data_IF_660413386408
#
_entry.id   IF_660413386408
#
_cell.length_a   1.000
_cell.length_b   1.000
_cell.length_c   1.000
_cell.angle_alpha   90.00
_cell.angle_beta   90.00
_cell.angle_gamma   90.00
#
_symmetry.space_group_name_H-M   'P 1'
#
loop_
_entity.id
_entity.type
_entity.pdbx_description
1 polymer ?
#
# COMPACT_ATOMS: atom_id res chain seq x y z
N UNK A 1 -10.10 -9.43 33.70
CA UNK A 1 -9.95 -9.33 34.40
C UNK A 1 -9.82 -7.62 34.88
N UNK A 2 -10.78 -6.88 35.30
CA UNK A 2 -10.69 -5.51 35.49
C UNK A 2 -10.10 -4.48 35.97
N UNK A 3 -9.38 -3.78 34.98
CA UNK A 3 -8.24 -2.92 35.84
C UNK A 3 -9.15 -1.73 36.86
N UNK A 4 -8.64 -1.33 38.03
CA UNK A 4 -9.05 -0.79 38.56
C UNK A 4 -8.83 0.98 38.23
N UNK A 5 -9.99 1.82 38.09
CA UNK A 5 -9.87 3.15 37.51
C UNK A 5 -8.90 4.00 38.94
N UNK A 6 -7.79 3.90 38.27
CA UNK A 6 -7.13 4.83 39.26
C UNK A 6 -6.74 5.98 38.54
N UNK A 7 -7.56 7.46 39.11
CA UNK A 7 -7.32 8.50 38.69
C UNK A 7 -5.77 8.87 38.26
N UNK A 8 -5.14 8.68 37.07
CA UNK A 8 -4.71 9.14 36.53
C UNK A 8 -4.50 10.71 36.19
N UNK A 9 -4.45 11.95 37.21
CA UNK A 9 -4.27 13.23 37.15
C UNK A 9 -3.25 13.45 37.51
N UNK A 10 -2.02 13.08 37.87
CA UNK A 10 -0.56 13.42 38.06
C UNK A 10 0.43 13.89 36.41
N UNK A 11 -0.15 12.95 35.49
CA UNK A 11 1.01 12.48 34.88
C UNK A 11 0.64 14.09 33.64
N UNK A 12 -0.35 14.73 33.62
CA UNK A 12 -0.74 15.70 32.81
C UNK A 12 -0.41 16.77 33.16
N UNK A 13 0.06 17.64 34.80
CA UNK A 13 0.63 18.55 35.14
C UNK A 13 1.82 18.78 35.33
N UNK A 14 2.85 17.44 35.34
CA UNK A 14 4.15 17.54 35.85
C UNK A 14 5.27 16.93 34.23
N UNK A 15 4.96 16.85 33.44
CA UNK A 15 5.46 17.24 31.74
C UNK A 15 5.54 18.34 31.51
N UNK A 16 6.88 18.67 31.03
CA UNK A 16 6.99 19.84 30.46
C UNK A 16 6.93 19.97 29.04
N UNK A 17 7.08 18.94 28.70
CA UNK A 17 6.71 18.67 27.03
C UNK A 17 5.07 18.95 26.64
N UNK A 18 3.91 18.71 27.75
CA UNK A 18 2.64 18.63 27.83
C UNK A 18 2.29 20.02 27.40
N UNK A 19 2.67 21.16 27.60
CA UNK A 19 2.64 22.28 27.26
C UNK A 19 2.54 22.71 25.32
N UNK A 20 3.78 22.35 25.04
CA UNK A 20 4.16 22.13 23.80
C UNK A 20 3.62 21.54 23.18
N UNK A 21 3.08 20.37 23.16
CA UNK A 21 1.98 19.37 22.18
C UNK A 21 0.62 19.59 22.94
N UNK A 22 -0.02 20.33 23.59
CA UNK A 22 -1.16 20.83 23.71
C UNK A 22 -1.06 22.62 22.64
N UNK A 23 -0.10 22.86 22.51
CA UNK A 23 0.13 24.52 21.92
C UNK A 23 0.14 23.91 20.37
N UNK A 24 1.20 22.66 19.87
CA UNK A 24 0.71 22.51 18.74
C UNK A 24 -0.70 21.74 18.20
N UNK A 25 -1.52 20.61 18.92
CA UNK A 25 -2.46 20.48 18.65
C UNK A 25 -4.08 21.73 18.48
N UNK A 26 -3.92 22.20 19.64
CA UNK A 26 -4.27 23.84 19.26
C UNK A 26 -4.50 24.53 17.49
N UNK A 27 -2.75 24.64 17.30
CA UNK A 27 -2.39 25.11 15.87
C UNK A 27 -3.20 23.95 15.12
N UNK A 28 -3.03 22.71 14.96
CA UNK A 28 -3.61 22.04 14.21
C UNK A 28 -4.73 21.82 14.33
N UNK A 29 -5.58 22.24 14.85
CA UNK A 29 -7.44 22.51 15.08
C UNK A 29 -7.51 23.57 14.56
N UNK A 30 -6.61 24.95 14.77
CA UNK A 30 -6.93 26.23 14.20
C UNK A 30 -6.99 25.96 13.23
N UNK A 31 -5.81 24.85 12.02
CA UNK A 31 -5.68 24.79 10.92
C UNK A 31 -6.37 24.03 10.14
N UNK A 32 -7.72 23.67 11.01
CA UNK A 32 -9.06 22.91 10.63
C UNK A 32 -8.74 21.42 10.43
N UNK A 33 -7.62 21.22 10.76
CA UNK A 33 -7.31 19.70 10.92
C UNK A 33 -8.39 18.85 12.41
N UNK A 34 -8.96 17.43 11.98
CA UNK A 34 -10.32 17.01 12.70
C UNK A 34 -9.46 15.78 12.96
N UNK A 35 -8.24 15.15 13.24
CA UNK A 35 -7.43 14.27 13.56
C UNK A 35 -5.90 14.47 13.58
N UNK A 36 -5.38 14.02 14.55
CA UNK A 36 -4.07 13.62 14.50
C UNK A 36 -3.77 11.55 14.58
N UNK A 37 -2.84 11.77 14.02
CA UNK A 37 -2.28 9.84 13.80
C UNK A 37 -0.69 10.25 14.12
N UNK A 38 -0.48 9.30 15.64
CA UNK A 38 0.53 8.89 15.91
C UNK A 38 1.05 7.40 15.69
N UNK A 39 2.65 7.62 15.02
CA UNK A 39 3.19 6.55 14.75
C UNK A 39 4.28 6.49 16.46
N UNK A 40 4.37 5.67 16.86
CA UNK A 40 5.16 5.39 17.97
C UNK A 40 6.07 4.08 17.58
N UNK A 41 7.25 4.25 18.00
CA UNK A 41 8.45 3.16 17.53
C UNK A 41 8.13 1.92 18.48
N UNK A 42 7.97 0.65 18.38
CA UNK A 42 7.76 -0.35 19.30
C UNK A 42 9.28 -0.14 20.31
N UNK A 43 10.66 0.01 19.80
CA UNK A 43 11.51 0.31 21.08
C UNK A 43 11.15 1.33 22.01
N UNK A 44 9.94 2.27 21.74
CA UNK A 44 9.82 3.50 22.72
C UNK A 44 8.88 2.37 23.86
N UNK A 45 8.03 1.65 23.38
CA UNK A 45 6.74 0.92 23.76
C UNK A 45 7.37 -0.42 24.97
N UNK A 46 8.33 -1.10 24.09
CA UNK A 46 8.86 -2.40 24.59
C UNK A 46 10.44 -2.12 24.64
N UNK A 47 11.39 -1.59 25.56
CA UNK A 47 12.66 -1.16 25.33
C UNK A 47 13.60 -2.62 25.77
N UNK A 48 12.68 -3.60 26.48
CA UNK A 48 13.13 -4.58 26.78
C UNK A 48 12.20 -5.45 26.33
N UNK A 49 12.67 -6.76 26.00
CA UNK A 49 11.50 -7.92 25.51
C UNK A 49 10.55 -8.46 26.47
N UNK A 50 9.25 -7.90 26.51
CA UNK A 50 7.96 -8.64 27.33
C UNK A 50 8.03 -7.32 28.47
N UNK A 51 8.41 -6.68 28.11
CA UNK A 51 8.49 -4.88 29.14
C UNK A 51 8.00 -4.02 28.47
N UNK A 52 6.78 -3.83 28.47
CA UNK A 52 5.79 -3.34 27.78
C UNK A 52 4.93 -2.37 28.46
N UNK A 53 5.78 -0.85 28.20
CA UNK A 53 5.66 0.63 28.42
C UNK A 53 4.31 1.27 28.19
N UNK A 54 3.06 0.90 28.79
CA UNK A 54 1.64 1.62 27.98
C UNK A 54 1.81 3.33 28.52
N UNK A 55 2.42 3.82 29.60
CA UNK A 55 2.42 5.01 30.44
C UNK A 55 2.80 6.25 29.29
N UNK A 56 3.40 6.11 28.50
CA UNK A 56 3.76 7.27 27.23
C UNK A 56 2.86 7.10 26.16
N UNK A 57 2.27 6.15 26.07
CA UNK A 57 0.87 6.37 25.03
C UNK A 57 0.00 6.64 25.85
N UNK A 58 -0.62 5.93 26.49
CA UNK A 58 -1.35 6.59 27.51
C UNK A 58 -1.44 8.37 28.02
N UNK A 59 -0.41 8.61 27.97
CA UNK A 59 -0.19 10.29 28.05
C UNK A 59 -0.50 10.92 26.83
N UNK A 60 0.06 10.53 25.72
CA UNK A 60 0.16 11.06 24.53
C UNK A 60 -1.28 11.02 24.08
N UNK A 61 -2.19 9.96 24.27
CA UNK A 61 -3.55 10.01 24.32
C UNK A 61 -4.28 10.40 24.62
N UNK A 62 -4.51 10.62 26.05
CA UNK A 62 -4.97 11.40 26.99
C UNK A 62 -4.60 13.19 27.36
N UNK A 63 -3.17 13.17 26.48
CA UNK A 63 -2.56 14.28 25.98
C UNK A 63 -3.68 14.75 25.25
N UNK A 64 -3.83 14.59 24.03
CA UNK A 64 -4.36 14.89 22.84
C UNK A 64 -6.30 15.05 23.13
N UNK A 65 -6.82 13.87 23.73
CA UNK A 65 -7.85 13.78 24.00
C UNK A 65 -8.56 14.87 25.01
N UNK A 66 -8.12 14.92 26.03
CA UNK A 66 -8.43 16.41 26.88
C UNK A 66 -7.83 17.64 26.91
N UNK A 67 -6.59 17.94 26.04
CA UNK A 67 -6.14 19.14 25.35
C UNK A 67 -6.62 19.84 24.00
N UNK A 68 -7.44 19.05 23.27
CA UNK A 68 -7.81 19.28 22.03
C UNK A 68 -8.94 18.79 21.59
N UNK A 69 -9.94 19.52 21.00
CA UNK A 69 -10.90 18.57 20.24
C UNK A 69 -10.54 17.47 19.19
N UNK A 70 -9.22 17.35 19.08
CA UNK A 70 -9.00 15.90 17.86
C UNK A 70 -9.12 14.60 18.08
N UNK A 71 -9.54 14.04 17.03
CA UNK A 71 -9.50 12.85 17.50
C UNK A 71 -7.94 11.80 17.31
N UNK A 72 -7.45 10.98 18.36
CA UNK A 72 -6.06 10.34 18.39
C UNK A 72 -6.51 9.20 17.50
N UNK A 73 -5.68 8.93 16.85
CA UNK A 73 -5.57 7.60 16.27
C UNK A 73 -4.06 7.02 16.32
N UNK A 74 -3.60 5.96 16.41
CA UNK A 74 -2.61 5.42 16.78
C UNK A 74 -1.75 4.21 15.54
N UNK A 75 -0.78 4.59 15.23
CA UNK A 75 0.12 3.43 14.03
C UNK A 75 0.86 2.73 15.27
N UNK A 76 1.43 1.51 14.88
CA UNK A 76 2.82 0.77 14.93
C UNK A 76 3.64 0.51 13.58
N UNK A 77 4.97 1.69 13.39
CA UNK A 77 5.66 1.20 12.37
C UNK A 77 6.74 0.59 12.90
N UNK A 78 7.57 -0.77 12.13
CA UNK A 78 8.32 -1.21 11.89
C UNK A 78 8.98 -1.13 10.76
N UNK A 79 10.18 -0.48 10.51
CA UNK A 79 10.82 -0.38 9.12
C UNK A 79 11.89 -1.03 8.60
N UNK A 80 11.23 -1.68 8.05
CA UNK A 80 11.79 -3.23 8.12
C UNK A 80 11.81 -4.31 6.34
N UNK A 81 11.93 -3.45 5.70
CA UNK A 81 11.73 -3.51 4.44
C UNK A 81 11.69 -5.36 3.97
N UNK A 82 13.09 -5.89 4.40
CA UNK A 82 13.39 -7.64 4.51
C UNK A 82 13.89 -7.72 5.76
N UNK A 83 13.27 -8.92 6.23
CA UNK A 83 13.43 -9.52 7.42
C UNK A 83 14.02 -11.39 6.82
N UNK A 84 15.15 -10.77 6.76
CA UNK A 84 15.96 -12.26 6.86
C UNK A 84 16.39 -12.84 8.33
N UNK A 85 15.85 -12.66 9.60
CA UNK A 85 15.81 -12.90 10.83
C UNK A 85 15.78 -15.04 10.52
N UNK A 86 15.93 -15.85 11.61
CA UNK A 86 15.60 -17.13 11.64
C UNK A 86 14.44 -17.59 11.66
N UNK A 87 12.77 -16.23 12.08
CA UNK A 87 12.32 -16.42 12.31
C UNK A 87 11.76 -16.32 11.07
N UNK A 88 11.89 -15.42 10.01
CA UNK A 88 11.22 -15.08 8.52
C UNK A 88 12.03 -16.67 7.55
N UNK A 89 13.23 -16.53 8.06
CA UNK A 89 13.83 -17.55 6.76
C UNK A 89 12.69 -18.82 7.47
N UNK A 90 12.79 -19.52 8.28
CA UNK A 90 11.68 -20.65 9.00
C UNK A 90 10.41 -20.70 7.97
N UNK A 91 9.38 -19.24 8.45
CA UNK A 91 8.25 -18.84 8.01
C UNK A 91 8.54 -18.59 6.18
N UNK A 92 9.51 -18.48 5.56
CA UNK A 92 9.59 -19.02 3.88
C UNK A 92 9.94 -20.17 3.94
N UNK A 93 10.65 -21.23 4.58
CA UNK A 93 10.75 -22.39 4.60
C UNK A 93 9.57 -22.96 4.41
N UNK A 94 8.81 -22.91 5.24
CA UNK A 94 7.70 -23.51 5.95
C UNK A 94 6.55 -23.16 4.55
N UNK A 95 6.43 -21.99 3.98
CA UNK A 95 5.60 -22.08 2.61
C UNK A 95 5.88 -22.32 1.35
N UNK A 96 7.07 -22.77 1.44
CA UNK A 96 7.65 -23.28 0.16
C UNK A 96 7.28 -24.80 0.90
N UNK A 97 7.87 -25.31 2.06
CA UNK A 97 7.14 -26.96 1.58
C UNK A 97 5.99 -27.41 2.17
N UNK A 98 4.72 -26.16 2.71
CA UNK A 98 3.34 -26.27 2.31
C UNK A 98 3.06 -26.20 0.66
N UNK A 99 3.66 -25.72 -0.35
CA UNK A 99 3.57 -26.04 -1.20
C UNK A 99 4.21 -27.46 -2.27
N UNK A 100 5.24 -27.82 -1.72
CA UNK A 100 6.13 -29.31 -2.08
C UNK A 100 6.88 -29.59 -1.48
N UNK A 101 6.61 -30.43 -0.53
CA UNK A 101 7.82 -30.96 0.67
C UNK A 101 9.62 -31.61 -0.52
N UNK A 102 9.44 -31.42 -1.70
CA UNK A 102 10.67 -32.06 -2.53
C UNK A 102 11.61 -30.76 -2.99
N UNK A 103 12.50 -30.96 -1.89
CA UNK A 103 13.68 -29.66 -2.28
C UNK A 103 14.36 -29.73 -3.36
N UNK A 104 14.22 -31.06 -4.32
CA UNK A 104 15.00 -31.57 -5.91
C UNK A 104 14.35 -30.59 -7.01
N UNK A 105 12.65 -30.73 -6.61
CA UNK A 105 11.88 -29.38 -7.80
C UNK A 105 12.18 -27.86 -7.27
N UNK A 106 12.54 -27.78 -5.86
CA UNK A 106 12.95 -26.61 -6.20
C UNK A 106 14.10 -25.99 -6.85
N UNK A 107 15.58 -26.93 -6.51
CA UNK A 107 16.44 -26.49 -7.32
C UNK A 107 16.37 -26.75 -8.68
N UNK A 108 15.76 -27.71 -9.07
CA UNK A 108 15.93 -27.78 -10.41
C UNK A 108 15.09 -26.54 -10.95
N UNK A 109 13.77 -25.70 -10.25
CA UNK A 109 12.83 -24.68 -10.60
C UNK A 109 13.85 -23.43 -10.75
N UNK A 110 14.56 -23.20 -9.55
CA UNK A 110 15.75 -21.89 -9.46
C UNK A 110 16.93 -21.98 -10.01
N UNK A 111 17.87 -23.52 -10.57
CA UNK A 111 18.96 -23.28 -11.29
C UNK A 111 19.33 -23.54 -9.41
N UNK A 112 19.25 -23.84 -8.23
CA UNK A 112 20.05 -23.94 -7.17
C UNK A 112 20.18 -25.28 -6.81
N UNK A 113 21.00 -25.55 -5.98
CA UNK A 113 21.90 -26.73 -5.18
C UNK A 113 21.94 -27.34 -4.18
N UNK A 114 20.82 -26.59 -3.20
CA UNK A 114 20.71 -26.62 -1.86
C UNK A 114 20.14 -28.24 -1.42
N UNK A 115 21.16 -28.50 -0.80
CA UNK A 115 21.62 -29.61 -0.40
C UNK A 115 20.81 -29.92 1.45
N UNK A 116 19.80 -28.80 1.71
CA UNK A 116 18.95 -29.16 3.02
C UNK A 116 18.22 -28.12 2.62
N UNK A 117 16.87 -28.37 3.45
CA UNK A 117 16.30 -27.03 3.45
C UNK A 117 16.20 -25.94 4.73
N UNK A 118 17.48 -26.08 5.60
CA UNK A 118 18.18 -25.12 6.12
C UNK A 118 18.92 -24.09 5.10
N UNK A 119 19.36 -24.61 4.15
CA UNK A 119 20.25 -23.68 3.00
C UNK A 119 19.41 -22.98 2.44
N UNK A 120 17.70 -23.28 2.06
CA UNK A 120 17.12 -22.70 1.55
C UNK A 120 16.92 -21.22 2.12
N UNK A 121 17.21 -20.01 1.19
CA UNK A 121 17.46 -18.53 1.70
C UNK A 121 16.14 -17.88 0.00
N UNK A 122 15.63 -16.90 0.73
CA UNK A 122 15.19 -15.60 -0.51
C UNK A 122 16.67 -15.22 -0.80
N UNK A 123 16.07 -14.28 -2.35
CA UNK A 123 17.35 -13.65 -2.49
C UNK A 123 17.66 -12.63 -1.90
N UNK A 124 18.55 -11.89 -1.77
CA UNK A 124 18.73 -10.71 -1.17
C UNK A 124 18.71 -9.39 -2.14
N UNK A 125 17.49 -8.70 -1.63
CA UNK A 125 17.28 -7.21 -2.59
C UNK A 125 18.17 -6.15 -1.72
N UNK A 126 18.89 -5.45 -2.16
CA UNK A 126 19.73 -4.09 -1.51
C UNK A 126 19.50 -3.25 -2.31
N UNK A 127 19.00 -2.43 -2.31
CA UNK A 127 18.89 -1.01 -2.57
C UNK A 127 20.51 -0.49 -3.25
N UNK A 128 20.35 -0.66 -4.84
CA UNK A 128 21.39 0.02 -5.66
C UNK A 128 21.99 -1.43 -6.56
N UNK A 129 21.26 -2.71 -5.55
CA UNK A 129 21.98 -3.94 -6.35
C UNK A 129 20.93 -4.22 -7.50
N UNK A 130 19.86 -4.08 -7.52
CA UNK A 130 18.43 -4.28 -8.48
C UNK A 130 18.49 -3.01 -9.29
N UNK A 131 18.78 -3.62 -10.84
CA UNK A 131 19.00 -2.64 -11.54
C UNK A 131 18.16 -3.26 -12.89
N UNK A 132 16.61 -3.45 -12.46
CA UNK A 132 15.91 -4.11 -13.47
C UNK A 132 15.07 -4.99 -13.04
N UNK A 133 13.84 -5.64 -14.11
CA UNK A 133 13.58 -7.23 -13.75
C UNK A 133 14.03 -8.54 -13.90
N UNK A 134 13.96 -8.81 -12.36
CA UNK A 134 14.48 -10.39 -12.19
C UNK A 134 13.20 -11.05 -12.72
N UNK A 135 13.26 -11.74 -13.63
CA UNK A 135 12.52 -12.82 -14.08
C UNK A 135 12.87 -14.49 -13.37
N UNK A 136 13.61 -14.58 -13.16
CA UNK A 136 14.08 -15.56 -11.95
C UNK A 136 12.33 -16.58 -11.13
N UNK A 137 12.34 -17.47 -11.50
CA UNK A 137 10.96 -18.29 -10.42
C UNK A 137 11.10 -18.18 -9.08
N UNK A 138 13.08 -18.20 -8.65
CA UNK A 138 12.94 -17.73 -7.53
C UNK A 138 12.76 -16.26 -6.91
N UNK A 139 12.94 -15.32 -7.18
CA UNK A 139 12.48 -13.99 -7.02
C UNK A 139 11.14 -13.81 -6.95
N UNK A 140 10.25 -14.26 -7.83
CA UNK A 140 9.31 -13.95 -7.59
C UNK A 140 8.14 -14.98 -6.76
N UNK A 141 8.89 -16.30 -6.39
CA UNK A 141 8.40 -17.51 -5.52
C UNK A 141 8.45 -16.23 -4.16
N UNK A 142 9.69 -15.79 -4.21
CA UNK A 142 9.66 -14.96 -2.90
C UNK A 142 9.08 -13.30 -2.36
N UNK A 143 9.13 -12.64 -3.95
CA UNK A 143 7.54 -12.03 -4.11
C UNK A 143 6.37 -12.46 -3.47
N UNK A 144 6.02 -13.68 -3.78
CA UNK A 144 4.77 -13.82 -3.54
C UNK A 144 4.63 -14.72 -1.94
N UNK A 145 5.61 -15.26 -1.65
CA UNK A 145 5.71 -15.20 -0.06
C UNK A 145 5.39 -14.01 1.10
N UNK A 146 6.47 -13.26 0.47
CA UNK A 146 5.79 -11.67 0.96
C UNK A 146 4.30 -10.67 1.18
N UNK A 147 3.99 -11.23 -0.40
CA UNK A 147 2.50 -10.84 -0.70
C UNK A 147 1.61 -11.63 0.39
N UNK A 148 1.66 -12.94 0.27
CA UNK A 148 0.68 -13.59 1.10
C UNK A 148 1.08 -13.98 2.68
N UNK A 149 2.10 -14.09 3.21
CA UNK A 149 2.46 -14.43 4.48
C UNK A 149 2.63 -12.90 5.17
N UNK A 150 3.34 -11.71 4.54
CA UNK A 150 3.05 -10.53 5.35
C UNK A 150 1.50 -9.95 4.78
N UNK A 151 0.90 -10.00 4.28
CA UNK A 151 -0.26 -9.66 3.95
C UNK A 151 -1.18 -10.23 5.41
N UNK A 152 -1.14 -11.78 5.60
CA UNK A 152 -1.49 -12.38 6.56
C UNK A 152 -0.95 -11.97 7.82
N UNK A 153 0.01 -11.62 8.35
CA UNK A 153 0.46 -11.34 9.68
C UNK A 153 -0.23 -9.93 9.88
N UNK A 154 -0.24 -8.75 9.20
CA UNK A 154 -1.21 -7.61 8.93
C UNK A 154 -2.84 -7.73 8.98
N UNK A 155 -3.19 -8.32 8.58
CA UNK A 155 -4.32 -9.23 8.57
C UNK A 155 -4.66 -9.27 10.23
N UNK A 156 -3.97 -10.27 10.71
CA UNK A 156 -3.92 -10.82 11.62
C UNK A 156 -3.73 -9.87 13.01
N UNK A 157 -2.83 -9.32 12.76
CA UNK A 157 -2.85 -7.69 13.30
C UNK A 157 -3.96 -6.89 13.86
N UNK A 158 -4.64 -6.22 12.49
CA UNK A 158 -6.17 -5.92 12.23
C UNK A 158 -7.21 -7.01 13.27
N UNK A 159 -7.15 -8.47 13.07
CA UNK A 159 -8.04 -8.93 13.44
C UNK A 159 -8.26 -9.11 15.20
N UNK A 160 -7.01 -8.55 15.35
CA UNK A 160 -7.00 -8.63 16.95
C UNK A 160 -7.71 -6.92 17.24
N UNK A 161 -7.33 -6.03 16.41
CA UNK A 161 -7.36 -4.82 16.95
C UNK A 161 -9.52 -4.59 16.37
N UNK A 162 -9.89 -5.51 15.93
CA UNK A 162 -11.23 -5.56 15.47
C UNK A 162 -12.04 -6.41 16.67
N UNK A 163 -11.05 -7.65 17.03
CA UNK A 163 -12.25 -8.44 17.56
C UNK A 163 -12.21 -7.52 19.33
N UNK A 164 -11.49 -6.67 19.61
CA UNK A 164 -11.31 -5.36 20.51
C UNK A 164 -12.70 -4.57 19.80
N UNK A 165 -13.44 -4.26 19.00
CA UNK A 165 -14.30 -3.57 18.79
C UNK A 165 -14.10 -2.33 18.33
N UNK A 166 -12.60 -1.94 17.92
CA UNK A 166 -11.73 -0.90 17.19
C UNK A 166 -12.01 -1.08 15.99
N UNK A 167 -11.87 0.11 15.02
CA UNK A 167 -11.72 0.09 13.69
C UNK A 167 -9.75 0.14 13.29
N UNK A 168 -9.70 -1.01 12.29
CA UNK A 168 -8.52 -0.95 12.13
C UNK A 168 -8.43 -0.43 10.48
N UNK A 169 -7.38 -0.01 10.56
CA UNK A 169 -6.39 0.19 9.33
C UNK A 169 -5.14 0.16 8.72
N UNK A 170 -4.87 -0.04 7.41
CA UNK A 170 -3.31 0.04 7.05
C UNK A 170 -3.32 1.33 6.26
N UNK A 171 -2.24 1.51 6.59
CA UNK A 171 -1.11 3.08 5.88
C UNK A 171 -0.21 2.17 4.42
N UNK A 172 -0.30 2.99 3.07
CA UNK A 172 0.39 2.11 2.22
C UNK A 172 1.32 3.26 1.46
N UNK A 173 2.46 3.17 1.36
CA UNK A 173 2.85 3.80 0.63
C UNK A 173 2.29 4.26 -0.84
N UNK A 174 3.15 5.21 -1.30
CA UNK A 174 3.01 5.12 -2.64
C UNK A 174 3.52 3.97 -3.88
N UNK A 175 2.27 3.58 -4.50
CA UNK A 175 2.59 2.36 -5.24
C UNK A 175 2.94 3.25 -6.88
N UNK A 176 3.45 1.91 -7.82
CA UNK A 176 4.02 2.09 -8.93
C UNK A 176 5.19 2.74 -9.21
N UNK A 177 6.21 2.51 -7.65
CA UNK A 177 7.56 2.67 -8.32
C UNK A 177 8.28 1.36 -8.20
N UNK A 178 9.84 1.49 -8.71
CA UNK A 178 10.81 0.05 -8.48
C UNK A 178 11.01 -0.29 -6.88
N UNK A 179 10.40 1.03 -5.85
CA UNK A 179 11.13 0.60 -4.53
C UNK A 179 10.06 -0.18 -3.58
N UNK A 180 8.71 -0.27 -4.86
CA UNK A 180 7.00 -0.71 -3.95
C UNK A 180 7.14 -2.32 -4.16
N UNK A 181 8.44 -2.71 -5.33
CA UNK A 181 8.95 -4.80 -4.77
C UNK A 181 9.37 -4.35 -3.76
N UNK A 182 10.71 -3.51 -3.25
CA UNK A 182 10.88 -4.06 -1.91
C UNK A 182 10.09 -3.79 -0.91
N UNK A 183 9.35 -2.93 -0.47
CA UNK A 183 8.37 -2.56 0.22
C UNK A 183 7.33 -2.99 0.11
N UNK A 184 6.95 -3.99 -0.47
CA UNK A 184 5.62 -5.24 -0.63
C UNK A 184 4.49 -4.45 -0.73
N UNK A 185 4.68 -3.84 -1.67
CA UNK A 185 2.72 -3.19 -2.30
C UNK A 185 2.09 -4.25 -2.62
N UNK A 186 2.44 -5.26 -3.19
CA UNK A 186 1.77 -6.39 -3.70
C UNK A 186 0.89 -7.03 -2.59
N UNK A 187 1.31 -6.94 -1.27
CA UNK A 187 0.75 -7.06 0.04
C UNK A 187 -1.23 -6.01 0.26
N UNK A 188 -1.22 -5.32 -0.94
CA UNK A 188 -2.32 -4.20 -0.58
C UNK A 188 -3.56 -4.83 -1.42
N UNK A 189 -3.69 -5.59 -2.67
CA UNK A 189 -4.97 -6.36 -2.99
C UNK A 189 -5.83 -7.38 -1.80
N UNK A 190 -4.43 -8.16 -1.10
CA UNK A 190 -4.83 -9.09 0.20
C UNK A 190 -5.49 -8.62 0.98
N UNK A 191 -4.63 -7.24 1.58
CA UNK A 191 -4.68 -6.21 2.87
C UNK A 191 -6.14 -5.43 2.80
N UNK A 192 -6.45 -4.72 1.82
CA UNK A 192 -7.41 -4.38 1.36
C UNK A 192 -8.48 -5.50 1.16
N UNK A 193 -8.62 -6.32 0.86
CA UNK A 193 -9.76 -7.57 0.54
C UNK A 193 -10.10 -7.86 1.91
N UNK A 194 -9.67 -7.51 2.92
CA UNK A 194 -9.46 -8.10 4.09
C UNK A 194 -10.91 -7.57 4.77
N UNK A 195 -11.48 -8.56 5.21
CA UNK A 195 -13.02 -8.15 6.43
C UNK A 195 -12.54 -6.95 7.48
N UNK A 196 -11.14 -7.28 8.04
CA UNK A 196 -10.59 -6.89 9.25
C UNK A 196 -10.36 -5.24 8.64
N UNK A 197 -10.20 -4.89 7.66
CA UNK A 197 -9.22 -3.59 7.29
C UNK A 197 -11.03 -3.09 6.99
N UNK A 198 -11.00 -1.77 7.80
CA UNK A 198 -12.30 -0.63 7.61
C UNK A 198 -11.96 0.55 6.80
N UNK A 199 -10.32 0.65 6.62
CA UNK A 199 -10.21 1.91 5.05
C UNK A 199 -8.81 1.86 5.01
N UNK A 200 -8.14 1.84 4.01
CA UNK A 200 -6.44 2.39 4.03
C UNK A 200 -6.21 3.89 3.43
N UNK A 201 -5.17 3.95 4.07
CA UNK A 201 -4.34 5.44 4.02
C UNK A 201 -3.78 4.89 2.68
N UNK A 202 -4.04 5.92 1.56
CA UNK A 202 -2.75 5.81 0.33
C UNK A 202 -2.03 7.09 0.48
N UNK A 203 -0.43 6.72 0.72
CA UNK A 203 0.54 7.90 0.59
C UNK A 203 0.83 8.36 -0.64
N UNK A 204 1.44 9.96 -0.12
CA UNK A 204 2.18 10.32 -1.58
C UNK A 204 3.81 10.92 -1.21
N UNK A 205 5.12 10.95 -1.55
CA UNK A 205 5.70 11.68 -0.89
C UNK A 205 5.82 12.82 -2.30
N UNK A 206 4.91 13.10 -3.63
CA UNK A 206 5.19 13.37 -4.60
C UNK A 206 6.92 13.44 -5.00
N UNK A 207 7.45 13.08 -4.92
CA UNK A 207 8.76 12.76 -5.21
C UNK A 207 9.10 11.57 -5.28
N UNK A 208 9.95 11.34 -6.82
CA UNK A 208 10.23 9.82 -6.99
C UNK A 208 11.31 9.31 -6.00
N UNK A 209 12.18 8.50 -5.65
CA UNK A 209 13.49 8.19 -5.30
C UNK A 209 14.60 9.33 -5.50
N UNK A 210 15.12 9.57 -6.78
CA UNK A 210 15.24 10.15 -7.78
C UNK A 210 15.31 11.92 -7.42
N UNK A 211 13.99 12.22 -6.68
CA UNK A 211 13.80 13.53 -6.53
C UNK A 211 13.17 14.09 -7.83
N UNK A 212 12.70 13.23 -8.65
CA UNK A 212 11.68 13.84 -9.68
C UNK A 212 10.38 14.18 -8.99
N UNK A 213 9.52 15.67 -9.09
CA UNK A 213 8.48 15.88 -8.74
C UNK A 213 7.58 14.90 -9.46
N UNK A 214 6.41 14.43 -8.55
CA UNK A 214 5.31 13.32 -9.43
C UNK A 214 4.40 14.18 -10.12
N UNK A 215 3.42 14.00 -10.83
CA UNK A 215 2.40 14.87 -11.35
C UNK A 215 1.50 13.95 -10.65
N UNK A 216 1.05 15.37 -9.49
CA UNK A 216 -0.60 14.97 -9.03
C UNK A 216 -1.67 14.07 -9.75
N UNK A 217 -1.99 14.68 -11.22
CA UNK A 217 -2.37 13.47 -11.96
C UNK A 217 -2.47 11.71 -11.53
N UNK A 218 -1.54 11.35 -11.34
CA UNK A 218 -1.03 9.96 -10.91
C UNK A 218 -1.73 9.69 -9.76
N UNK A 219 -2.25 10.57 -9.04
CA UNK A 219 -3.29 10.04 -7.71
C UNK A 219 -4.24 9.59 -8.08
N UNK A 220 -4.93 9.35 -8.94
CA UNK A 220 -5.91 9.06 -10.06
C UNK A 220 -5.70 7.94 -10.28
N UNK A 221 -4.61 7.39 -10.58
CA UNK A 221 -4.28 5.55 -10.16
C UNK A 221 -4.19 5.56 -9.01
N UNK A 222 -3.22 5.38 -8.19
CA UNK A 222 -3.38 4.98 -7.00
C UNK A 222 -4.30 5.10 -6.10
N UNK A 223 -4.86 6.03 -5.48
CA UNK A 223 -5.76 6.11 -4.73
C UNK A 223 -7.09 5.53 -5.41
N UNK A 224 -7.24 5.58 -7.05
CA UNK A 224 -8.05 4.79 -7.54
C UNK A 224 -8.50 3.37 -7.40
N UNK A 225 -6.97 2.67 -7.20
CA UNK A 225 -7.10 1.02 -6.90
C UNK A 225 -7.62 0.78 -5.86
N UNK A 226 -7.89 1.44 -4.60
CA UNK A 226 -8.70 1.31 -3.05
C UNK A 226 -10.10 0.78 -3.70
N UNK A 227 -10.79 1.94 -4.59
CA UNK A 227 -11.93 1.50 -4.75
C UNK A 227 -12.59 0.25 -5.06
N UNK A 228 -11.63 -0.61 -6.08
CA UNK A 228 -12.11 -1.90 -6.09
C UNK A 228 -12.54 -3.25 -5.33
N UNK A 229 -12.14 -2.72 -3.84
CA UNK A 229 -11.86 -3.41 -2.68
C UNK A 229 -13.69 -2.58 -1.85
N UNK A 230 -13.72 -1.64 -1.70
CA UNK A 230 -14.90 -1.21 -1.59
C UNK A 230 -15.08 -1.09 -0.11
N UNK A 231 -13.39 -0.37 -0.17
CA UNK A 231 -12.84 0.24 1.12
C UNK A 231 -13.01 1.93 1.03
N UNK A 232 -12.93 2.60 2.12
CA UNK A 232 -12.76 4.26 2.20
C UNK A 232 -11.24 4.10 2.05
N UNK A 233 -10.82 4.93 1.02
CA UNK A 233 -9.68 5.46 1.14
C UNK A 233 -9.11 6.38 1.78
N UNK A 234 -8.51 6.85 2.24
CA UNK A 234 -7.87 8.53 2.57
C UNK A 234 -6.55 8.50 1.81
N UNK A 235 -6.45 9.81 1.25
CA UNK A 235 -5.40 10.30 0.63
C UNK A 235 -4.25 11.17 1.83
N UNK A 236 -2.85 10.66 2.56
CA UNK A 236 -1.43 11.47 2.87
C UNK A 236 -1.08 12.09 1.96
N UNK A 237 -0.56 13.25 2.17
CA UNK A 237 0.41 13.78 1.99
C UNK A 237 1.37 14.04 2.53
N UNK A 238 2.80 13.47 2.30
CA UNK A 238 4.17 13.68 2.88
C UNK A 238 4.55 14.75 2.55
N UNK A 239 4.79 15.75 3.05
CA UNK A 239 5.19 17.51 2.87
C UNK A 239 6.47 17.38 3.44
N UNK A 240 7.66 16.20 2.96
CA UNK A 240 8.97 16.86 3.19
C UNK A 240 9.73 17.44 2.76
N UNK A 241 9.50 17.30 1.18
CA UNK A 241 10.73 17.07 -0.23
C UNK A 241 10.03 18.89 -1.12
N UNK A 242 8.99 19.44 -0.75
CA UNK A 242 8.67 20.44 -1.51
C UNK A 242 7.84 21.93 -1.35
N UNK A 243 8.20 22.92 -1.46
CA UNK A 243 8.22 24.12 -1.22
C UNK A 243 7.31 24.58 -1.62
N UNK A 244 5.97 25.22 -1.01
CA UNK A 244 4.79 25.62 -1.34
C UNK A 244 3.42 24.92 -1.31
N UNK A 245 2.31 25.55 -1.26
CA UNK A 245 1.19 24.63 -1.03
C UNK A 245 0.71 24.18 -2.38
N UNK A 246 1.23 24.35 -3.68
CA UNK A 246 0.23 24.59 -4.87
C UNK A 246 0.15 22.85 -5.60
N UNK A 247 0.96 22.34 -5.13
CA UNK A 247 1.82 20.94 -5.17
C UNK A 247 1.08 20.02 -4.30
N UNK A 248 0.50 20.46 -2.85
CA UNK A 248 -0.83 19.90 -2.36
C UNK A 248 -1.73 20.38 -2.40
N UNK A 249 -2.37 21.55 -3.03
CA UNK A 249 -3.72 21.64 -3.28
C UNK A 249 -4.12 20.60 -4.64
N UNK A 250 -3.14 20.63 -5.76
CA UNK A 250 -3.40 19.61 -7.03
C UNK A 250 -3.75 17.94 -6.12
N UNK A 251 -2.62 17.98 -5.65
CA UNK A 251 -2.84 16.08 -4.93
C UNK A 251 -3.95 16.25 -4.37
N UNK A 252 -4.85 16.73 -3.47
CA UNK A 252 -5.49 16.85 -2.49
C UNK A 252 -6.89 17.06 -3.54
N UNK A 253 -6.81 17.75 -4.90
CA UNK A 253 -7.99 17.96 -5.95
C UNK A 253 -7.50 16.49 -6.34
N UNK A 254 -6.88 16.13 -7.06
CA UNK A 254 -7.10 15.23 -7.43
C UNK A 254 -7.01 14.12 -7.04
N UNK A 255 -6.85 13.22 -5.80
CA UNK A 255 -7.06 12.51 -4.86
C UNK A 255 -8.91 12.51 -4.55
N UNK A 256 -9.39 13.73 -4.37
CA UNK A 256 -10.81 13.65 -4.18
C UNK A 256 -11.26 13.45 -5.11
N UNK A 257 -11.34 13.74 -6.69
CA UNK A 257 -11.61 13.79 -7.58
C UNK A 257 -11.36 12.21 -7.98
N UNK A 258 -10.38 11.33 -7.60
CA UNK A 258 -10.07 9.83 -7.33
C UNK A 258 -11.57 9.12 -6.62
N UNK A 259 -12.10 9.78 -5.95
CA UNK A 259 -12.82 8.89 -4.54
C UNK A 259 -12.29 8.88 -3.08
N UNK A 260 -11.27 9.87 -3.07
CA UNK A 260 -10.81 9.53 -1.76
C UNK A 260 -11.62 10.17 -0.68
N UNK A 261 -12.06 9.25 0.90
CA UNK A 261 -12.92 9.79 1.98
C UNK A 261 -12.55 10.66 2.40
N UNK A 262 -11.01 11.07 2.72
CA UNK A 262 -10.34 11.85 3.68
C UNK A 262 -9.08 12.20 2.94
N UNK A 263 -8.69 13.28 3.40
CA UNK A 263 -7.32 13.96 3.09
C UNK A 263 -6.38 14.12 4.73
N UNK A 264 -5.34 14.21 4.68
CA UNK A 264 -4.24 14.01 5.75
C UNK A 264 -2.96 14.50 5.02
N UNK A 265 -2.19 15.00 6.30
CA UNK A 265 -0.31 15.37 5.64
C UNK A 265 0.40 14.28 6.87
N UNK A 266 1.63 14.06 6.22
CA UNK A 266 2.11 13.53 7.32
C UNK A 266 4.15 14.18 7.01
N UNK A 267 4.84 13.62 8.13
CA UNK A 267 6.34 14.47 8.44
C UNK A 267 6.34 15.69 8.36
N UNK A 268 4.87 16.50 8.75
CA UNK A 268 4.71 18.16 8.63
C UNK A 268 5.13 18.50 10.09
N UNK A 269 5.63 18.32 10.64
CA UNK A 269 6.58 18.88 12.01
C UNK A 269 7.85 19.36 11.84
N UNK A 270 7.80 21.10 12.13
CA UNK A 270 8.64 21.99 11.70
C UNK A 270 8.92 22.24 10.30
N UNK A 271 8.20 21.64 9.24
CA UNK A 271 8.11 21.59 8.20
C UNK A 271 7.48 22.50 7.22
N UNK A 272 5.97 22.65 7.50
CA UNK A 272 4.90 22.91 7.29
C UNK A 272 4.09 24.05 8.93
N UNK A 273 3.79 25.67 7.98
CA UNK A 273 2.99 25.96 8.94
C UNK A 273 1.63 25.66 9.10
N UNK A 274 1.38 25.44 10.55
CA UNK A 274 -0.04 25.37 10.74
C UNK A 274 -1.11 26.74 10.80
N UNK A 275 -1.77 26.82 9.86
CA UNK A 275 -1.97 28.40 9.18
C UNK A 275 -3.54 28.42 8.14
N UNK A 276 -3.96 29.12 8.14
CA UNK A 276 -4.88 29.14 7.29
C UNK A 276 -5.03 28.97 5.64
N UNK A 277 -3.68 29.36 5.30
CA UNK A 277 -3.25 28.90 3.93
C UNK A 277 -3.36 27.03 4.21
N UNK A 278 -2.28 26.57 4.67
CA UNK A 278 -2.47 25.30 5.46
C UNK A 278 -4.17 24.36 4.71
N UNK A 279 -4.93 25.30 5.65
CA UNK A 279 -6.08 25.07 5.99
C UNK A 279 -7.00 25.17 4.41
N UNK A 280 -6.60 26.10 3.95
CA UNK A 280 -7.37 26.46 2.30
C UNK A 280 -6.64 25.77 1.71
N UNK A 281 -5.18 25.34 1.63
CA UNK A 281 -4.88 24.43 0.67
C UNK A 281 -5.36 22.70 1.29
N UNK A 282 -5.64 21.98 2.11
CA UNK A 282 -6.51 20.97 2.34
C UNK A 282 -8.21 20.57 1.72
N UNK A 283 -8.42 22.48 0.97
CA UNK A 283 -9.76 22.30 0.66
C UNK A 283 -10.11 22.65 -0.10
N UNK A 284 -9.05 21.92 -1.59
CA UNK A 284 -9.49 22.38 -2.59
C UNK A 284 -10.37 22.54 -3.33
N UNK A 285 -10.81 23.85 -3.90
CA UNK A 285 -11.82 23.99 -5.06
C UNK A 285 -12.00 22.73 -6.02
N UNK A 286 -12.86 21.91 -5.75
CA UNK A 286 -13.54 21.22 -6.64
C UNK A 286 -13.91 22.28 -7.60
N UNK A 287 -13.55 22.68 -8.64
CA UNK A 287 -13.92 23.44 -10.02
C UNK A 287 -15.02 22.74 -10.51
N UNK A 288 -16.03 22.44 -10.21
CA UNK A 288 -17.34 21.82 -11.24
C UNK A 288 -17.34 22.76 -12.05
N UNK A 289 -15.90 22.62 -13.53
CA UNK A 289 -15.81 22.88 -14.72
C UNK A 289 -16.92 21.71 -15.03
N UNK A 290 -17.93 21.86 -16.22
CA UNK A 290 -19.30 21.40 -16.54
C UNK A 290 -18.89 19.68 -16.86
N UNK A 291 -17.03 19.43 -16.34
CA UNK A 291 -16.78 18.20 -16.95
C UNK A 291 -17.39 17.06 -16.02
N UNK A 292 -18.77 16.74 -16.47
CA UNK A 292 -19.77 15.55 -15.97
C UNK A 292 -18.89 14.32 -16.82
N UNK A 293 -18.17 13.37 -15.72
CA UNK A 293 -17.90 12.27 -16.66
C UNK A 293 -18.49 11.63 -17.83
N UNK A 294 -18.16 11.60 -18.82
CA UNK A 294 -18.93 10.84 -20.26
C UNK A 294 -18.48 9.84 -20.52
N UNK A 295 -17.57 9.01 -19.64
CA UNK A 295 -16.55 8.28 -19.75
C UNK A 295 -16.13 7.48 -18.81
N UNK A 296 -16.34 6.30 -18.54
CA UNK A 296 -16.01 5.38 -17.51
C UNK A 296 -14.80 4.29 -18.09
N UNK A 297 -13.28 4.93 -17.91
CA UNK A 297 -12.59 3.92 -18.86
C UNK A 297 -11.48 2.75 -17.06
N UNK A 298 -12.28 1.90 -17.39
CA UNK A 298 -11.72 0.23 -16.92
C UNK A 298 -10.14 0.68 -17.05
N UNK A 299 -9.07 0.50 -15.94
CA UNK A 299 -7.53 0.86 -15.98
C UNK A 299 -7.49 -0.83 -15.29
N UNK A 300 -6.25 -2.07 -16.14
CA UNK A 300 -5.97 -2.55 -15.36
C UNK A 300 -4.53 -2.57 -15.50
N UNK A 301 -4.03 -2.92 -14.01
CA UNK A 301 -2.47 -2.50 -13.96
C UNK A 301 -2.04 -3.72 -12.65
N UNK A 302 -1.23 -5.01 -13.65
CA UNK A 302 -0.62 -5.49 -12.49
C UNK A 302 0.56 -5.43 -11.85
N UNK A 303 -0.03 -5.07 -10.19
CA UNK A 303 0.66 -4.46 -9.24
C UNK A 303 2.25 -5.04 -9.29
N UNK A 304 1.91 -6.12 -8.75
CA UNK A 304 3.20 -7.07 -9.35
C UNK A 304 4.54 -6.90 -10.27
N UNK A 305 3.72 -6.63 -11.99
CA UNK A 305 4.72 -6.51 -12.74
C UNK A 305 5.08 -4.78 -12.78
N UNK A 306 3.89 -3.78 -12.10
CA UNK A 306 4.07 -2.45 -12.31
C UNK A 306 5.28 -1.93 -11.31
N UNK A 307 5.54 -2.61 -10.41
CA UNK A 307 6.06 -2.52 -8.98
C UNK A 307 7.95 -2.74 -9.84
N UNK A 308 8.16 -3.81 -10.91
CA UNK A 308 9.27 -3.57 -11.24
C UNK A 308 9.87 -2.61 -12.41
N UNK A 309 8.54 -1.69 -12.29
CA UNK A 309 8.91 -0.26 -13.31
C UNK A 309 8.56 0.94 -13.06
N UNK A 310 9.84 2.26 -13.09
CA UNK A 310 9.13 3.59 -13.04
C UNK A 310 8.31 4.26 -14.52
N UNK A 311 7.60 3.48 -15.43
CA UNK A 311 7.38 4.35 -16.55
C UNK A 311 5.94 4.56 -16.73
N UNK A 312 4.74 4.89 -16.04
CA UNK A 312 3.61 4.76 -15.97
C UNK A 312 2.79 6.35 -15.75
N UNK A 313 3.96 7.07 -15.73
CA UNK A 313 3.47 8.40 -14.94
C UNK A 313 2.86 9.34 -16.13
N UNK A 314 2.97 8.83 -18.06
CA UNK A 314 1.92 9.70 -18.83
C UNK A 314 0.51 9.21 -19.04
N UNK A 315 0.67 7.99 -18.74
CA UNK A 315 -0.58 6.99 -18.72
C UNK A 315 -1.61 7.81 -18.19
N UNK A 316 -1.80 8.02 -16.85
CA UNK A 316 -2.68 8.63 -15.78
C UNK A 316 -3.54 10.56 -17.00
N UNK A 317 -1.76 10.98 -17.31
CA UNK A 317 -2.42 12.31 -17.73
C UNK A 317 -3.16 12.51 -18.86
N UNK A 318 -2.22 11.09 -19.95
CA UNK A 318 -3.21 10.92 -21.42
C UNK A 318 -4.66 10.61 -20.85
N UNK A 319 -4.76 9.61 -20.03
CA UNK A 319 -6.48 9.19 -19.95
C UNK A 319 -7.14 10.51 -19.21
N UNK A 320 -6.52 11.53 -18.77
CA UNK A 320 -7.43 12.32 -18.30
C UNK A 320 -7.81 13.97 -18.62
N UNK A 321 -6.47 14.16 -19.74
CA UNK A 321 -6.31 14.91 -20.33
C UNK A 321 -7.72 16.08 -20.20
N UNK A 322 -8.71 15.31 -21.11
CA UNK A 322 -9.68 15.65 -20.88
C UNK A 322 -10.46 15.57 -19.61
N UNK A 323 -10.91 15.95 -18.65
CA UNK A 323 -11.78 16.11 -17.26
C UNK A 323 -12.89 15.28 -17.57
N UNK A 324 -13.51 14.97 -18.48
CA UNK A 324 -14.87 14.20 -19.31
C UNK A 324 -14.53 12.60 -18.86
N UNK A 325 -13.15 12.16 -18.61
CA UNK A 325 -12.94 10.32 -18.46
C UNK A 325 -12.65 10.48 -17.25
N UNK A 326 -13.75 9.86 -16.26
CA UNK A 326 -13.21 8.82 -15.34
C UNK A 326 -12.06 7.68 -15.46
N UNK A 327 -11.64 7.03 -14.34
CA UNK A 327 -10.86 6.10 -14.49
C UNK A 327 -11.46 5.30 -13.05
N UNK A 328 -11.25 4.12 -13.44
CA UNK A 328 -11.70 2.93 -12.77
C UNK A 328 -9.95 1.76 -12.58
N UNK A 329 -10.17 1.38 -11.75
CA UNK A 329 -8.48 1.32 -11.35
C UNK A 329 -8.62 0.06 -10.65
N UNK A 330 -7.97 -1.06 -11.51
CA UNK A 330 -7.85 -2.20 -11.19
C UNK A 330 -6.90 -3.32 -11.10
N UNK A 331 -6.42 -3.75 -9.81
CA UNK A 331 -4.81 -4.58 -10.15
C UNK A 331 -4.71 -6.15 -9.73
N UNK A 332 -6.03 -6.29 -10.10
CA UNK A 332 -6.75 -7.87 -10.01
C UNK A 332 -7.34 -7.91 -10.99
N UNK A 333 -6.94 -9.64 -12.00
CA UNK A 333 -7.64 -9.56 -12.87
C UNK A 333 -8.94 -10.19 -13.19
N UNK A 334 -9.27 -10.82 -12.08
CA UNK A 334 -10.82 -10.96 -11.60
C UNK A 334 -11.70 -10.14 -11.26
N UNK A 335 -11.35 -8.92 -10.24
CA UNK A 335 -12.55 -7.72 -10.33
C UNK A 335 -12.30 -6.86 -11.46
N UNK A 336 -11.47 -6.54 -11.80
CA UNK A 336 -11.81 -6.25 -13.42
C UNK A 336 -12.39 -6.59 -14.91
N UNK A 337 -12.57 -8.15 -14.54
CA UNK A 337 -13.04 -9.01 -15.40
C UNK A 337 -14.51 -8.84 -15.13
N UNK A 338 -14.66 -8.72 -13.92
CA UNK A 338 -16.13 -8.56 -13.21
C UNK A 338 -16.91 -7.58 -13.65
N UNK A 339 -16.09 -6.20 -13.72
CA UNK A 339 -16.63 -5.03 -14.30
C UNK A 339 -16.48 -4.40 -15.51
N UNK A 340 -15.77 -5.48 -16.62
CA UNK A 340 -15.47 -4.96 -17.87
C UNK A 340 -17.20 -4.16 -18.53
N UNK A 341 -18.59 -5.03 -18.49
CA UNK A 341 -19.29 -4.84 -19.06
C UNK A 341 -19.72 -3.05 -18.15
N UNK A 342 -19.10 -2.65 -17.35
CA UNK A 342 -19.55 -1.23 -16.74
C UNK A 342 -18.62 0.01 -17.81
N UNK A 343 -17.74 -0.54 -18.48
CA UNK A 343 -16.78 0.63 -18.98
C UNK A 343 -17.34 0.80 -20.13
N UNK A 344 -17.14 2.17 -20.86
CA UNK A 344 -17.13 3.13 -22.05
C UNK A 344 -16.19 2.13 -22.58
N UNK A 345 -14.72 1.64 -22.00
CA UNK A 345 -13.78 1.26 -22.91
C UNK A 345 -12.40 1.17 -21.62
N UNK A 346 -11.99 0.33 -21.98
CA UNK A 346 -10.74 -0.19 -21.24
C UNK A 346 -9.21 -0.12 -21.76
N UNK A 347 -8.33 0.14 -20.97
CA UNK A 347 -6.86 0.43 -20.95
C UNK A 347 -6.16 -0.76 -20.06
N UNK A 348 -5.40 -2.08 -21.00
CA UNK A 348 -4.97 -3.01 -19.89
C UNK A 348 -3.97 -3.31 -20.18
N UNK A 349 -2.79 -3.12 -19.13
CA UNK A 349 -1.79 -2.80 -18.88
C UNK A 349 -1.06 -4.60 -18.67
N UNK A 350 -1.17 -4.69 -19.84
CA UNK A 350 0.11 -6.33 -19.70
C UNK A 350 0.17 -6.88 -18.89
N UNK A 351 0.36 -7.67 -17.65
CA UNK A 351 1.36 -8.50 -16.86
C UNK A 351 2.32 -9.11 -17.77
N UNK A 352 3.52 -9.25 -17.19
CA UNK A 352 5.00 -9.52 -17.15
C UNK A 352 4.83 -10.93 -16.84
N UNK A 353 4.34 -11.50 -15.63
CA UNK A 353 4.14 -12.47 -14.66
C UNK A 353 2.86 -12.59 -14.51
N UNK A 354 2.13 -14.70 -14.59
CA UNK A 354 1.65 -15.27 -13.83
C UNK A 354 1.39 -15.64 -13.20
N UNK A 355 1.38 -15.73 -11.90
CA UNK A 355 2.12 -17.02 -10.92
C UNK A 355 1.04 -18.43 -10.81
N UNK A 356 0.48 -18.63 -11.50
CA UNK A 356 -0.20 -19.86 -11.48
C UNK A 356 -1.13 -19.79 -12.85
N UNK A 357 -1.14 -21.44 -13.03
CA UNK A 357 -2.32 -21.82 -14.43
C UNK A 357 -3.72 -20.70 -13.85
N UNK A 358 -4.47 -20.81 -13.14
CA UNK A 358 -5.57 -20.28 -12.21
C UNK A 358 -5.22 -18.22 -12.65
N UNK A 359 -4.52 -18.31 -12.21
CA UNK A 359 -4.56 -17.17 -12.67
C UNK A 359 -4.32 -16.09 -14.37
N UNK A 360 -3.49 -17.39 -14.90
CA UNK A 360 -3.63 -17.71 -16.73
C UNK A 360 -4.92 -17.79 -16.60
N UNK A 361 -5.65 -18.57 -16.57
CA UNK A 361 -6.81 -18.87 -17.21
C UNK A 361 -7.91 -17.60 -17.33
N UNK A 362 -7.32 -16.97 -15.80
CA UNK A 362 -8.48 -15.54 -15.54
C UNK A 362 -8.04 -14.43 -16.52
N UNK A 363 -6.65 -14.50 -16.95
CA UNK A 363 -5.77 -13.12 -17.46
C UNK A 363 -6.45 -13.68 -19.32
N UNK A 364 -6.70 -15.40 -19.69
CA UNK A 364 -7.56 -15.60 -20.88
C UNK A 364 -8.69 -14.78 -21.01
N UNK A 365 -9.60 -14.96 -20.05
CA UNK A 365 -10.99 -14.83 -19.82
C UNK A 365 -10.89 -13.05 -19.86
N UNK A 366 -10.16 -12.35 -19.26
CA UNK A 366 -10.16 -10.76 -19.28
C UNK A 366 -10.15 -10.77 -21.11
N UNK A 367 -8.89 -11.05 -21.47
CA UNK A 367 -8.50 -10.83 -23.19
C UNK A 367 -9.73 -10.88 -23.96
N UNK A 368 -10.38 -12.02 -23.51
CA UNK A 368 -11.60 -12.65 -24.58
C UNK A 368 -12.66 -11.67 -24.09
N UNK A 369 -12.96 -11.16 -22.96
CA UNK A 369 -14.10 -10.35 -22.77
C UNK A 369 -13.47 -8.54 -23.04
N UNK A 370 -12.64 -8.25 -23.04
CA UNK A 370 -11.95 -7.32 -23.58
C UNK A 370 -12.26 -7.28 -25.39
N UNK A 371 -12.30 -8.04 -25.93
CA UNK A 371 -12.64 -7.98 -27.49
C UNK A 371 -14.00 -7.87 -27.72
N UNK A 372 -14.74 -7.07 -26.48
CA UNK A 372 -16.43 -6.99 -26.73
C UNK A 372 -16.52 -5.31 -26.31
N UNK A 373 -15.65 -4.87 -25.97
CA UNK A 373 -15.76 -3.13 -25.77
C UNK A 373 -14.22 -2.61 -26.85
N UNK A 374 -14.44 -1.20 -26.91
CA UNK A 374 -13.41 -0.90 -26.70
C UNK A 374 -12.23 -0.57 -25.98
N UNK A 375 -11.01 -1.15 -26.74
CA UNK A 375 -9.62 -1.09 -25.36
C UNK A 375 -8.38 -0.83 -26.48
N UNK A 376 -7.54 -0.75 -25.35
CA UNK A 376 -6.31 -0.29 -25.88
C UNK A 376 -5.38 -1.35 -24.92
N UNK A 377 -4.52 -2.08 -25.68
CA UNK A 377 -3.33 -2.94 -24.70
C UNK A 377 -2.26 -1.67 -24.76
N UNK A 378 -1.35 -2.31 -23.49
CA UNK A 378 -0.16 -1.58 -23.28
C UNK A 378 0.59 -2.25 -22.56
N UNK A 379 1.87 -2.43 -23.33
CA UNK A 379 2.94 -3.34 -22.69
C UNK A 379 3.71 -2.32 -21.81
N UNK A 380 4.49 -2.98 -20.74
CA UNK A 380 5.36 -2.48 -20.12
C UNK A 380 6.55 -2.00 -20.80
N UNK A 381 7.09 -1.02 -20.36
CA UNK A 381 8.41 -0.29 -21.58
C UNK A 381 9.25 -1.80 -21.21
N UNK A 382 10.30 -1.88 -22.20
CA UNK A 382 11.59 -3.26 -22.08
C UNK A 382 12.78 -2.35 -22.44
N UNK A 383 13.84 -3.02 -21.75
CA UNK A 383 15.11 -2.15 -22.24
C UNK A 383 15.73 -3.20 -23.26
N UNK A 384 14.92 -4.33 -23.57
CA UNK A 384 15.59 -4.98 -24.73
C UNK A 384 14.93 -5.13 -26.05
N UNK A 385 15.75 -5.71 -26.95
CA UNK A 385 15.22 -5.53 -28.71
C UNK A 385 14.49 -6.48 -28.66
N UNK A 386 14.10 -7.49 -27.92
CA UNK A 386 13.02 -8.83 -28.35
C UNK A 386 11.72 -8.26 -27.33
N UNK A 387 11.37 -7.70 -26.87
CA UNK A 387 10.50 -7.31 -25.84
C UNK A 387 10.16 -8.28 -24.75
N UNK A 388 9.81 -8.20 -23.58
CA UNK A 388 9.54 -9.12 -22.99
C UNK A 388 8.13 -9.57 -22.77
N UNK A 389 8.45 -11.02 -22.89
CA UNK A 389 6.91 -11.99 -23.15
C UNK A 389 6.74 -12.20 -21.52
N UNK A 390 5.24 -12.02 -21.95
CA UNK A 390 4.40 -12.58 -20.76
C UNK A 390 5.00 -14.28 -20.27
N UNK A 391 5.56 -13.94 -18.78
CA UNK A 391 5.85 -15.29 -18.39
C UNK A 391 4.69 -16.16 -17.56
N UNK A 392 4.42 -17.39 -17.45
CA UNK A 392 3.57 -17.89 -16.56
C UNK A 392 4.33 -19.22 -15.61
N UNK A 393 4.07 -19.10 -14.83
CA UNK A 393 5.08 -19.68 -14.01
C UNK A 393 4.28 -21.08 -14.12
N UNK A 394 5.01 -22.21 -13.39
CA UNK A 394 4.87 -23.61 -13.59
C UNK A 394 4.08 -23.89 -12.26
N UNK A 395 2.60 -24.41 -12.04
CA UNK A 395 1.85 -24.83 -11.00
C UNK A 395 3.02 -25.78 -10.21
N UNK A 396 2.92 -25.64 -8.88
CA UNK A 396 3.35 -26.20 -7.57
C UNK A 396 2.62 -27.20 -8.08
N UNK A 397 3.02 -28.97 -7.83
CA UNK A 397 2.21 -29.74 -7.11
C UNK A 397 1.89 -29.32 -5.82
N UNK A 398 0.47 -29.37 -5.67
CA UNK A 398 -0.17 -29.33 -4.09
C UNK A 398 0.34 -30.30 -2.98
N UNK A 399 1.46 -30.05 -1.85
CA UNK A 399 0.96 -30.69 -0.99
C UNK A 399 0.05 -32.07 -1.02
N UNK A 400 -0.09 -33.21 -1.47
CA UNK A 400 -0.60 -33.84 -1.49
C UNK A 400 -1.55 -34.10 0.46
N UNK A 401 -2.45 -33.22 0.53
CA UNK A 401 -2.83 -33.50 1.62
C UNK A 401 -3.30 -34.92 2.09
N UNK A 402 -2.62 -35.51 3.40
CA UNK A 402 -2.28 -36.64 4.09
C UNK A 402 -3.00 -37.83 3.56
N UNK A 403 -2.81 -38.40 2.55
CA UNK A 403 -3.88 -40.05 2.30
C UNK A 403 -3.07 -40.84 3.72
N UNK A 404 -3.83 -40.70 4.52
CA UNK A 404 -3.87 -41.51 5.94
C UNK A 404 -4.39 -43.08 5.37
N UNK A 405 -3.13 -43.89 5.47
CA UNK A 405 -3.25 -45.66 5.44
C UNK A 405 -4.66 -45.80 5.86
#
# INVERSE_FOLDING_TARGET
MVMPRRHHYGFFEDNPNAGKLVATLKGMHEAGLTAVVYSVEWAALEPEEGKILWQPLAWLLDTTCRGSPLKAKYTQEFDSYQDYSEVALKAYRDWLRARSPDLQLFNTRWGTAFKSWAEVRPLSMHNGDWMGLDLSTRFWDFLKFREEYGAGLFNRACGVVKAAGLQCFHHFPEFFSALDAIYSASMFKHIAASPNTDFVIMDSNFRTPYGTVIKPVKLRIYVGAAFSYGKPAYFEAAVERFNGNELLVEGFKQSLLSGAANLGITNWHGRVNMSSSLHTAMRPKLDRTGCKPCELVGLFMHLDSCSAYHGLQDLAANLTADCRTDIAVYIELDRFLADIPKFSRAVFVEPILLYDSKEFMTYTRVKAALQRIPHDVRHMPHNSTAGMQLVVMQDLPAAQEGGTP
#
